data_IF_318155522160
#
_entry.id   IF_318155522160
#
_cell.length_a   1.000
_cell.length_b   1.000
_cell.length_c   1.000
_cell.angle_alpha   90.00
_cell.angle_beta   90.00
_cell.angle_gamma   90.00
#
_symmetry.space_group_name_H-M   'P 1'
#
loop_
_entity.id
_entity.type
_entity.pdbx_description
1 polymer ?
#
# COMPACT_ATOMS: atom_id res chain seq x y z
N UNK A 1 6.28 15.32 9.53
CA UNK A 1 5.50 15.52 10.14
C UNK A 1 5.66 15.93 11.41
N UNK A 2 4.97 16.55 12.23
CA UNK A 2 4.99 16.72 13.99
C UNK A 2 4.85 15.73 14.52
N UNK A 3 5.80 14.98 15.47
CA UNK A 3 5.54 14.55 16.05
C UNK A 3 5.31 14.23 17.17
N UNK A 4 5.28 15.36 17.93
CA UNK A 4 4.47 16.22 18.65
C UNK A 4 2.74 15.59 18.63
N UNK A 5 2.66 16.51 17.80
CA UNK A 5 1.04 16.64 17.59
C UNK A 5 0.51 15.54 16.93
N UNK A 6 1.37 14.30 16.83
CA UNK A 6 0.69 12.80 16.49
C UNK A 6 0.60 12.06 17.98
N UNK A 7 2.05 12.10 18.66
CA UNK A 7 1.91 11.69 20.07
C UNK A 7 0.56 12.05 20.90
N UNK A 8 0.14 13.41 20.60
CA UNK A 8 -0.90 14.40 21.32
C UNK A 8 -1.96 13.57 21.20
N UNK A 9 -2.50 13.86 20.00
CA UNK A 9 -3.51 12.82 19.03
C UNK A 9 -3.88 11.26 19.03
N UNK A 10 -2.32 10.42 19.63
CA UNK A 10 -2.56 9.59 19.88
C UNK A 10 -3.15 9.01 21.57
N UNK A 11 -2.54 9.55 22.34
CA UNK A 11 -2.71 10.19 23.83
C UNK A 11 -4.35 10.46 23.87
N UNK A 12 -4.59 11.16 23.25
CA UNK A 12 -6.25 11.80 23.66
C UNK A 12 -7.03 10.71 22.86
N UNK A 13 -6.74 10.12 22.25
CA UNK A 13 -7.85 8.63 21.68
C UNK A 13 -7.28 7.70 22.54
N UNK A 14 -6.23 7.30 23.13
CA UNK A 14 -5.85 6.59 24.66
C UNK A 14 -6.88 6.95 25.88
N UNK A 15 -7.23 8.22 26.24
CA UNK A 15 -7.91 8.35 27.09
C UNK A 15 -9.38 8.50 26.97
N UNK A 16 -9.42 8.67 25.39
CA UNK A 16 -11.14 8.34 25.39
C UNK A 16 -11.48 7.36 25.00
N UNK A 17 -10.74 6.20 25.06
CA UNK A 17 -11.14 4.60 24.56
C UNK A 17 -11.53 4.91 22.97
N UNK A 18 -10.94 5.22 22.02
CA UNK A 18 -11.03 5.21 20.96
C UNK A 18 -10.19 4.59 19.83
N UNK A 19 -10.12 4.87 18.66
CA UNK A 19 -9.62 4.51 18.07
C UNK A 19 -9.40 5.40 16.59
N UNK A 20 -8.41 5.42 15.43
CA UNK A 20 -8.13 5.83 14.43
C UNK A 20 -7.81 4.72 13.34
N UNK A 21 -8.02 5.64 12.06
CA UNK A 21 -7.48 4.50 10.86
C UNK A 21 -6.06 5.04 10.71
N UNK A 22 -5.49 4.41 9.35
CA UNK A 22 -4.04 4.99 8.52
C UNK A 22 -4.24 4.64 7.84
N UNK A 23 -3.39 6.08 6.76
CA UNK A 23 -3.12 5.44 5.44
C UNK A 23 -1.31 5.29 5.29
N UNK A 24 -0.98 4.17 5.04
CA UNK A 24 0.06 3.75 4.82
C UNK A 24 1.09 4.22 3.54
N UNK A 25 1.85 4.68 3.12
CA UNK A 25 2.95 4.45 1.73
C UNK A 25 3.96 3.80 2.19
N UNK A 26 3.66 2.97 1.61
CA UNK A 26 5.36 1.66 1.07
C UNK A 26 5.58 1.86 -0.01
N UNK A 27 7.18 2.02 -0.79
CA UNK A 27 7.97 2.52 -1.40
C UNK A 27 8.75 1.43 -1.59
N UNK A 28 8.64 0.46 -2.96
CA UNK A 28 10.18 -0.39 -2.75
C UNK A 28 11.01 0.16 -4.28
N UNK A 29 12.21 0.59 -3.84
CA UNK A 29 12.93 1.47 -4.67
C UNK A 29 14.17 0.30 -5.10
N UNK A 30 14.45 0.98 -6.26
CA UNK A 30 15.95 0.55 -7.09
C UNK A 30 14.96 -0.79 -8.11
N UNK A 31 13.69 -0.79 -7.73
CA UNK A 31 13.16 -2.03 -9.02
C UNK A 31 13.92 -2.02 -10.23
N UNK A 32 13.85 -3.20 -10.54
CA UNK A 32 14.43 -3.85 -11.95
C UNK A 32 13.28 -4.03 -13.04
N UNK A 33 13.47 -3.53 -14.53
CA UNK A 33 12.42 -2.90 -15.59
C UNK A 33 11.94 -4.69 -15.84
N UNK A 34 11.06 -5.11 -16.39
CA UNK A 34 10.08 -6.33 -16.48
C UNK A 34 9.95 -7.17 -15.70
N UNK A 35 9.78 -7.18 -14.20
CA UNK A 35 9.03 -7.87 -13.34
C UNK A 35 7.43 -7.86 -13.31
N UNK A 36 6.43 -9.13 -13.08
CA UNK A 36 5.61 -9.06 -13.69
C UNK A 36 5.13 -10.11 -14.61
N UNK A 37 3.78 -10.38 -14.99
CA UNK A 37 3.92 -10.94 -16.14
C UNK A 37 2.40 -10.73 -16.85
N UNK A 38 2.02 -10.98 -18.26
CA UNK A 38 0.77 -10.41 -18.72
C UNK A 38 -0.03 -10.83 -18.17
N UNK A 39 -1.83 -11.07 -18.41
CA UNK A 39 -2.54 -11.17 -18.00
C UNK A 39 -2.69 -11.53 -16.46
N UNK A 40 -2.38 -12.52 -15.75
CA UNK A 40 -2.82 -12.66 -14.54
C UNK A 40 -1.79 -12.64 -13.60
N UNK A 41 -0.70 -12.69 -13.74
CA UNK A 41 0.40 -12.19 -12.67
C UNK A 41 1.01 -10.82 -12.97
N UNK A 42 -0.16 -9.73 -12.88
CA UNK A 42 0.33 -8.79 -13.00
C UNK A 42 0.63 -8.29 -11.70
N UNK A 43 2.29 -7.58 -11.47
CA UNK A 43 3.06 -7.31 -10.16
C UNK A 43 2.09 -6.06 -9.57
N UNK A 44 1.29 -5.33 -10.32
CA UNK A 44 0.57 -4.44 -8.96
C UNK A 44 -0.78 -5.43 -8.86
N UNK A 45 -1.46 -5.98 -9.14
CA UNK A 45 -2.76 -7.25 -8.91
C UNK A 45 -2.17 -7.73 -7.89
N UNK A 46 -1.32 -8.70 -8.04
CA UNK A 46 -0.64 -9.42 -6.48
C UNK A 46 -0.56 -8.59 -5.51
N UNK A 47 0.53 -7.30 -5.60
CA UNK A 47 1.04 -6.52 -4.25
C UNK A 47 -0.92 -6.37 -3.92
N UNK A 48 -1.98 -5.45 -4.63
CA UNK A 48 -2.80 -4.99 -4.44
C UNK A 48 -3.19 -6.63 -3.44
N UNK A 49 -3.55 -7.87 -4.30
CA UNK A 49 -4.04 -8.91 -3.19
C UNK A 49 -3.32 -9.21 -1.77
N UNK A 50 -1.86 -9.27 -2.04
CA UNK A 50 -1.44 -9.54 -0.40
C UNK A 50 -1.48 -8.17 0.45
N UNK A 51 -1.87 -7.28 0.08
CA UNK A 51 -1.74 -5.62 0.93
C UNK A 51 -3.13 -5.94 1.34
N UNK A 52 -4.10 -6.24 0.95
CA UNK A 52 -5.33 -6.82 1.29
C UNK A 52 -5.87 -7.53 1.74
N UNK A 53 -4.71 -8.74 1.63
CA UNK A 53 -4.81 -9.69 2.65
C UNK A 53 -3.93 -9.62 4.22
N UNK A 54 -3.39 -8.44 4.65
CA UNK A 54 -3.12 -7.52 5.86
C UNK A 54 -4.39 -6.99 6.59
N UNK A 55 -4.60 -7.67 7.75
CA UNK A 55 -5.43 -7.54 8.38
C UNK A 55 -6.21 -5.82 8.59
N UNK A 56 -7.25 -5.57 8.73
CA UNK A 56 -7.61 -4.91 8.79
C UNK A 56 -7.53 -2.92 7.84
N UNK A 57 -6.86 -3.67 6.80
CA UNK A 57 -6.43 -3.43 5.50
C UNK A 57 -8.00 -3.10 4.30
N UNK A 58 -8.10 -2.11 3.63
CA UNK A 58 -9.40 -2.10 3.30
C UNK A 58 -9.63 -1.05 2.17
N UNK A 59 -8.06 -0.91 1.79
CA UNK A 59 -8.10 -0.29 0.55
C UNK A 59 -6.68 -0.33 -0.22
N UNK A 60 -6.60 -0.34 -1.01
CA UNK A 60 -4.99 -0.69 -2.11
C UNK A 60 -5.17 0.45 -3.06
N UNK A 61 -4.12 1.38 -3.27
CA UNK A 61 -3.43 2.14 -4.43
C UNK A 61 -2.23 1.93 -4.85
N UNK A 62 -2.20 1.88 -5.58
CA UNK A 62 -0.51 1.94 -6.49
C UNK A 62 -0.39 2.85 -7.20
N UNK A 63 0.60 4.13 -7.36
CA UNK A 63 0.64 5.12 -7.60
C UNK A 63 -0.05 6.22 -7.20
N UNK A 64 -0.85 7.31 -8.28
CA UNK A 64 -1.82 8.08 -8.18
C UNK A 64 -3.12 7.70 -7.83
N UNK A 65 -2.81 6.90 -7.36
CA UNK A 65 -4.47 5.49 -7.28
C UNK A 65 -5.88 6.34 -7.61
N UNK A 66 -6.71 6.13 -6.43
CA UNK A 66 -8.19 6.86 -6.72
C UNK A 66 -7.60 8.64 -7.03
N UNK A 67 -6.73 9.44 -7.32
CA UNK A 67 -6.69 10.71 -7.80
C UNK A 67 -6.38 10.45 -9.08
N UNK A 68 -6.03 9.29 -9.93
CA UNK A 68 -6.16 9.24 -11.34
C UNK A 68 -7.63 9.43 -11.85
N UNK A 69 -8.51 9.52 -11.14
CA UNK A 69 -10.07 10.22 -11.79
C UNK A 69 -10.12 11.36 -12.14
N UNK A 70 -9.69 12.15 -11.62
CA UNK A 70 -9.82 13.50 -11.48
C UNK A 70 -8.68 14.27 -12.50
N UNK A 71 -7.55 13.44 -13.06
CA UNK A 71 -6.52 13.57 -14.25
C UNK A 71 -7.20 13.23 -15.58
N UNK A 72 -7.03 14.18 -16.70
CA UNK A 72 -7.12 14.04 -17.70
C UNK A 72 -5.91 12.95 -18.27
N UNK A 73 -6.90 12.40 -19.37
CA UNK A 73 -5.44 11.42 -20.11
C UNK A 73 -4.03 12.25 -20.67
N UNK A 74 -3.91 13.79 -21.36
CA UNK A 74 -3.16 14.11 -21.89
C UNK A 74 -2.49 14.53 -20.14
N UNK A 75 -2.66 14.25 -18.87
CA UNK A 75 -1.83 15.23 -18.11
C UNK A 75 -1.38 13.68 -17.11
N UNK A 76 -1.95 12.21 -17.46
CA UNK A 76 -2.25 11.50 -16.62
C UNK A 76 -0.76 10.79 -16.56
N UNK A 77 -0.45 11.08 -18.00
CA UNK A 77 1.03 9.35 -17.86
C UNK A 77 2.32 10.58 -17.96
N UNK A 78 3.19 9.17 -17.49
CA UNK A 78 4.41 9.84 -17.03
C UNK A 78 5.17 9.97 -18.16
N UNK A 79 5.89 11.29 -18.46
CA UNK A 79 6.12 11.68 -19.36
C UNK A 79 7.72 11.54 -19.97
N UNK A 80 8.30 11.00 -20.55
CA UNK A 80 9.99 10.24 -20.92
C UNK A 80 10.34 11.48 -21.56
N UNK A 81 12.00 11.77 -21.20
CA UNK A 81 12.18 12.84 -21.66
C UNK A 81 13.84 11.95 -21.67
N UNK A 82 14.83 12.25 -22.35
CA UNK A 82 16.04 12.07 -22.84
C UNK A 82 17.00 12.04 -21.23
N UNK A 83 16.51 12.75 -19.94
CA UNK A 83 16.67 12.84 -18.73
C UNK A 83 16.08 11.92 -17.80
N UNK A 84 15.01 10.93 -18.76
CA UNK A 84 14.59 10.14 -18.42
C UNK A 84 12.94 10.05 -17.32
N UNK A 85 11.76 9.76 -16.75
CA UNK A 85 10.75 9.61 -16.58
C UNK A 85 10.64 10.87 -15.76
N UNK A 86 9.81 11.74 -15.83
CA UNK A 86 9.22 13.04 -15.27
C UNK A 86 8.33 13.01 -14.04
N UNK A 87 7.47 12.19 -14.20
CA UNK A 87 6.65 11.06 -13.14
C UNK A 87 6.71 10.32 -12.57
N UNK A 88 5.50 9.86 -11.45
CA UNK A 88 5.30 8.68 -11.36
C UNK A 88 4.09 8.38 -11.09
N UNK A 89 2.78 8.07 -11.78
CA UNK A 89 1.16 8.43 -11.59
C UNK A 89 1.29 6.92 -11.41
N UNK A 90 1.91 6.47 -12.71
CA UNK A 90 1.90 4.85 -12.51
C UNK A 90 2.41 4.06 -11.21
N UNK A 91 2.92 4.15 -10.32
CA UNK A 91 3.13 3.76 -9.81
C UNK A 91 4.44 3.45 -9.50
N UNK A 92 5.35 3.13 -10.96
CA UNK A 92 6.38 2.34 -11.26
C UNK A 92 6.12 0.96 -11.73
N UNK A 93 4.75 0.91 -12.51
CA UNK A 93 3.83 -0.30 -13.04
C UNK A 93 3.29 0.33 -14.22
N UNK A 94 3.68 -0.50 -15.08
CA UNK A 94 2.52 -0.23 -16.54
C UNK A 94 2.91 -1.79 -17.50
N UNK A 95 0.73 -1.42 -17.33
CA UNK A 95 0.67 -2.90 -17.86
C UNK A 95 0.81 -4.16 -17.16
N UNK A 96 1.05 -3.91 -15.66
CA UNK A 96 1.21 -5.26 -14.68
C UNK A 96 2.83 -5.10 -14.84
N UNK A 97 4.12 -4.78 -15.08
CA UNK A 97 5.17 -4.94 -15.46
C UNK A 97 6.06 -3.61 -14.79
N UNK A 98 7.17 -3.87 -13.93
CA UNK A 98 7.90 -2.80 -13.75
C UNK A 98 8.50 -1.94 -14.50
N UNK A 99 8.36 -0.43 -14.44
CA UNK A 99 9.11 -0.24 -14.82
C UNK A 99 10.48 0.61 -15.11
N UNK A 100 10.93 -0.10 -13.70
CA UNK A 100 12.39 0.77 -13.28
C UNK A 100 12.10 1.86 -12.30
N UNK A 101 11.35 2.21 -12.27
CA UNK A 101 10.62 3.48 -11.33
C UNK A 101 10.59 3.05 -9.98
N UNK A 102 10.45 3.74 -8.78
CA UNK A 102 10.10 3.11 -7.49
C UNK A 102 8.35 2.69 -7.52
N UNK A 103 8.52 1.39 -6.90
CA UNK A 103 7.51 1.29 -6.57
C UNK A 103 6.23 1.79 -5.40
N UNK A 104 5.29 2.21 -6.20
CA UNK A 104 4.56 3.40 -5.29
C UNK A 104 2.90 2.71 -4.58
N UNK A 105 3.02 1.76 -3.10
CA UNK A 105 1.97 1.43 -2.80
C UNK A 105 1.08 2.44 -1.38
N UNK A 106 -0.15 2.87 -1.44
CA UNK A 106 -0.46 2.86 -0.32
C UNK A 106 -2.16 2.26 0.56
N UNK A 107 -2.01 1.80 1.11
CA UNK A 107 -2.52 1.32 2.30
C UNK A 107 -3.50 2.13 3.03
N UNK A 108 -4.93 1.58 2.85
CA UNK A 108 -5.96 2.42 4.17
C UNK A 108 -6.19 1.37 5.11
N UNK A 109 -5.67 1.32 6.28
CA UNK A 109 -6.41 0.78 7.49
C UNK A 109 -7.47 1.30 8.30
N UNK A 110 -8.33 0.70 8.21
CA UNK A 110 -9.46 0.91 9.25
C UNK A 110 -9.25 0.79 10.71
N UNK A 111 -9.88 2.16 11.46
CA UNK A 111 -9.89 1.91 12.57
C UNK A 111 -9.97 0.80 13.73
N UNK A 112 -9.32 0.51 14.72
CA UNK A 112 -9.75 -0.63 15.50
C UNK A 112 -10.83 -0.88 15.81
N UNK A 113 -11.73 -1.82 15.70
CA UNK A 113 -13.10 -2.20 16.10
C UNK A 113 -12.85 -2.58 17.61
N UNK A 114 -12.30 -2.97 18.31
CA UNK A 114 -12.14 -3.18 20.04
C UNK A 114 -11.94 -1.77 20.57
N UNK A 115 -12.68 -1.08 21.07
CA UNK A 115 -12.85 0.08 21.69
C UNK A 115 -13.21 0.12 22.90
N UNK A 116 -13.37 0.79 24.16
CA UNK A 116 -13.90 1.17 25.03
C UNK A 116 -15.12 1.17 25.20
N UNK A 117 -15.65 2.27 24.07
CA UNK A 117 -16.85 3.14 23.79
C UNK A 117 -18.04 1.74 23.72
N UNK A 118 -19.17 1.69 24.77
CA UNK A 118 -20.29 0.73 24.26
C UNK A 118 -20.42 1.20 22.62
N UNK A 119 -20.84 0.08 22.41
CA UNK A 119 -22.14 -0.04 20.81
C UNK A 119 -23.11 -0.80 21.22
N UNK A 120 -23.83 -0.23 20.41
CA UNK A 120 -24.81 -1.30 20.10
C UNK A 120 -24.98 -2.19 19.48
N UNK A 121 -25.49 -3.55 19.75
CA UNK A 121 -25.52 -4.77 19.17
C UNK A 121 -27.28 -5.42 19.38
N UNK A 122 -26.53 -7.00 19.22
CA UNK A 122 -28.52 -7.53 19.65
C UNK A 122 -27.55 -9.01 20.60
N UNK A 123 -28.40 -9.41 21.07
CA UNK A 123 -27.94 -10.89 21.87
C UNK A 123 -28.62 -11.86 20.79
N UNK A 124 -28.24 -12.97 21.62
CA UNK A 124 -28.33 -14.45 20.90
C UNK A 124 -29.99 -14.30 20.72
N UNK A 125 -30.60 -13.89 20.96
CA UNK A 125 -32.17 -14.23 20.89
C UNK A 125 -32.60 -12.74 19.91
N UNK A 126 -31.79 -11.95 19.61
CA UNK A 126 -31.81 -10.85 18.61
C UNK A 126 -32.51 -9.78 19.36
N UNK A 127 -32.32 -9.42 20.81
CA UNK A 127 -32.17 -8.14 21.63
C UNK A 127 -31.66 -7.23 21.20
N UNK A 128 -32.30 -5.90 21.42
CA UNK A 128 -31.22 -4.79 21.61
C UNK A 128 -30.39 -5.19 22.63
N UNK A 129 -29.05 -5.12 22.33
CA UNK A 129 -27.82 -5.06 23.60
C UNK A 129 -26.86 -3.63 23.55
N UNK A 130 -25.88 -3.66 24.29
CA UNK A 130 -24.71 -2.69 24.16
C UNK A 130 -23.29 -4.37 24.35
N UNK A 131 -22.59 -3.53 23.69
CA UNK A 131 -21.34 -4.41 23.63
C UNK A 131 -20.19 -3.45 23.88
N UNK A 132 -19.10 -4.16 24.81
CA UNK A 132 -17.79 -3.01 25.43
C UNK A 132 -17.00 -4.15 25.14
N UNK A 133 -16.01 -3.73 24.50
CA UNK A 133 -14.60 -4.91 24.39
C UNK A 133 -13.52 -4.17 25.30
N UNK A 134 -13.78 -4.83 26.78
CA UNK A 134 -12.29 -5.23 27.33
C UNK A 134 -10.98 -5.33 27.80
N UNK A 135 -10.21 -4.63 27.59
CA UNK A 135 -8.84 -4.40 27.85
C UNK A 135 -7.73 -3.60 27.30
N UNK A 136 -6.47 -4.66 27.06
CA UNK A 136 -5.57 -3.31 25.73
C UNK A 136 -5.83 -3.16 24.81
N UNK A 137 -6.16 -2.12 24.16
CA UNK A 137 -6.31 -1.56 22.52
C UNK A 137 -5.35 -0.33 22.09
N UNK A 138 -4.58 -0.64 20.60
CA UNK A 138 -3.68 -0.14 20.38
C UNK A 138 -4.92 0.95 19.60
N UNK A 139 -4.61 2.36 19.66
CA UNK A 139 -5.56 3.52 19.04
C UNK A 139 -5.55 3.28 18.18
N UNK A 140 -4.47 3.12 17.14
CA UNK A 140 -4.01 2.98 15.75
C UNK A 140 -3.11 1.74 15.38
N UNK A 141 -3.75 0.94 14.55
CA UNK A 141 -2.87 -0.25 14.38
C UNK A 141 -1.90 -0.08 13.12
N UNK A 142 -2.21 1.28 12.11
CA UNK A 142 -1.52 1.49 11.50
C UNK A 142 0.14 1.71 11.98
N UNK A 143 0.58 1.91 13.15
CA UNK A 143 1.96 2.00 13.34
C UNK A 143 2.44 0.29 13.54
N UNK A 144 1.75 -0.15 13.80
CA UNK A 144 2.35 -1.75 13.81
C UNK A 144 2.19 -2.41 12.61
N UNK A 145 1.02 -2.01 12.13
CA UNK A 145 1.22 -2.24 10.23
C UNK A 145 2.46 -1.97 9.54
N UNK A 146 3.09 -1.03 9.61
CA UNK A 146 3.83 -0.19 8.69
C UNK A 146 5.42 -1.57 8.65
N UNK A 147 6.15 -2.14 9.27
CA UNK A 147 6.98 -3.26 9.22
C UNK A 147 5.91 -4.69 8.37
N UNK A 148 4.96 -4.89 8.58
CA UNK A 148 3.74 -5.86 7.95
C UNK A 148 3.82 -5.63 6.77
N UNK A 149 3.66 -4.41 5.83
CA UNK A 149 3.20 -3.80 4.51
C UNK A 149 4.35 -3.75 4.29
N UNK A 150 5.41 -3.66 4.78
CA UNK A 150 6.99 -3.29 3.78
C UNK A 150 7.67 -4.98 3.99
N UNK A 151 7.39 -5.70 4.74
CA UNK A 151 7.52 -7.23 4.46
C UNK A 151 6.84 -7.91 3.20
N UNK A 152 5.35 -7.30 3.70
CA UNK A 152 4.67 -7.79 2.58
C UNK A 152 5.09 -7.34 0.62
N UNK A 153 5.04 -6.28 0.58
CA UNK A 153 5.55 -5.74 -0.35
C UNK A 153 7.07 -6.61 -0.92
N UNK A 154 7.73 -6.61 -0.23
CA UNK A 154 9.42 -6.98 -0.14
C UNK A 154 8.88 -8.70 -0.62
N UNK A 155 7.76 -9.74 -0.07
CA UNK A 155 7.86 -10.84 -0.59
C UNK A 155 7.03 -10.99 -1.90
N UNK A 156 6.47 -10.01 -2.37
CA UNK A 156 5.85 -10.30 -4.18
C UNK A 156 6.88 -9.85 -4.88
N UNK A 157 7.59 -8.70 -4.54
CA UNK A 157 8.91 -8.03 -5.09
C UNK A 157 9.82 -9.48 -5.31
N UNK A 158 9.86 -10.35 -4.39
CA UNK A 158 11.04 -10.95 -4.42
C UNK A 158 10.28 -12.26 -5.41
N UNK A 159 8.92 -12.29 -5.00
CA UNK A 159 8.09 -13.18 -5.69
C UNK A 159 9.06 -13.57 -7.28
N UNK A 160 8.71 -12.09 -7.61
CA UNK A 160 8.15 -11.48 -9.31
C UNK A 160 9.99 -11.59 -9.63
N UNK A 161 10.81 -11.74 -8.84
CA UNK A 161 12.47 -11.82 -8.93
C UNK A 161 12.62 -12.96 -9.30
N UNK A 162 12.67 -14.19 -8.27
CA UNK A 162 12.75 -15.63 -8.81
C UNK A 162 12.15 -16.02 -10.37
N UNK A 163 10.66 -15.72 -10.13
CA UNK A 163 10.11 -15.72 -11.88
C UNK A 163 10.20 -15.38 -12.49
N UNK A 164 11.29 -14.12 -12.49
CA UNK A 164 11.29 -13.20 -13.97
C UNK A 164 13.06 -14.10 -13.87
N UNK A 165 14.16 -14.37 -13.18
CA UNK A 165 15.18 -15.41 -13.07
C UNK A 165 14.98 -16.44 -13.80
N UNK A 166 13.72 -17.40 -13.44
CA UNK A 166 13.52 -18.69 -13.91
C UNK A 166 13.13 -18.80 -15.34
N UNK A 167 12.77 -17.63 -16.08
CA UNK A 167 12.39 -17.29 -17.38
C UNK A 167 13.38 -16.96 -18.39
N UNK A 168 14.00 -15.65 -17.12
CA UNK A 168 14.81 -14.78 -18.34
C UNK A 168 16.26 -14.52 -17.86
N UNK A 169 16.78 -15.54 -16.89
CA UNK A 169 17.86 -15.11 -16.03
C UNK A 169 19.32 -15.56 -17.39
N UNK A 170 19.18 -16.10 -18.52
CA UNK A 170 19.97 -16.17 -19.52
C UNK A 170 19.88 -15.12 -20.51
N UNK A 171 19.12 -14.32 -20.17
CA UNK A 171 19.02 -12.93 -21.10
C UNK A 171 19.69 -11.91 -21.23
N UNK A 172 20.49 -11.35 -21.44
CA UNK A 172 21.24 -10.60 -21.56
C UNK A 172 20.81 -9.35 -22.32
N UNK A 173 20.92 -8.03 -21.98
CA UNK A 173 20.53 -6.80 -23.14
C UNK A 173 21.63 -5.57 -22.77
N UNK A 174 21.96 -5.15 -23.92
CA UNK A 174 22.79 -3.73 -23.72
C UNK A 174 22.60 -2.72 -23.74
N UNK A 175 20.71 -2.50 -23.66
CA UNK A 175 20.05 -1.35 -23.57
C UNK A 175 20.06 -0.06 -22.19
N UNK A 176 20.39 0.77 -21.75
CA UNK A 176 20.45 1.45 -20.90
C UNK A 176 19.52 1.59 -20.12
N UNK A 177 19.23 1.69 -18.84
CA UNK A 177 18.38 2.06 -18.33
C UNK A 177 17.90 3.20 -18.12
N UNK A 178 16.45 3.77 -18.05
CA UNK A 178 15.96 4.54 -18.08
C UNK A 178 15.86 5.14 -17.18
N UNK A 179 16.49 6.03 -16.36
CA UNK A 179 16.17 7.04 -15.31
C UNK A 179 14.92 7.34 -14.83
N UNK A 180 14.70 6.73 -13.13
CA UNK A 180 13.36 6.91 -12.33
C UNK A 180 13.28 8.31 -12.30
N UNK A 181 12.17 8.92 -11.75
CA UNK A 181 11.88 10.28 -11.76
C UNK A 181 12.24 10.25 -10.28
N UNK A 182 12.64 11.65 -10.51
CA UNK A 182 13.27 12.22 -8.99
C UNK A 182 11.79 12.65 -7.84
N UNK A 183 12.39 11.74 -6.67
CA UNK A 183 11.15 11.97 -5.91
C UNK A 183 11.20 13.44 -5.05
#
# INVERSE_FOLDING_TARGET
ADVSALEDYMNALRKSGDSCGARLRVVARGMPVGLGQPLFDKIDADIAYAMMGINAVKGVEIGAGFGCVTQKGSTAGDALTPGGFVGNNAGGVLGGISTGQDIEVSIAIKPTSSILIARESIDSAGQPTEVITKGRHDPCVGIRATPIAEAMLALVVMEHALQHRAQCGDVAHDLPPIAAAKS
#
